data_IF_903743587339
#
_entry.id   IF_903743587339
#
_cell.length_a   1.000
_cell.length_b   1.000
_cell.length_c   1.000
_cell.angle_alpha   90.00
_cell.angle_beta   90.00
_cell.angle_gamma   90.00
#
_symmetry.space_group_name_H-M   'P 1'
#
loop_
_entity.id
_entity.type
_entity.pdbx_description
1 polymer ?
#
# COMPACT_ATOMS: atom_id res chain seq x y z
N UNK A 1 101.21 -27.26 -32.42
CA UNK A 1 101.30 -27.98 -31.43
C UNK A 1 99.79 -28.03 -31.03
N UNK A 2 98.84 -29.35 -30.51
CA UNK A 2 97.77 -29.52 -30.07
C UNK A 2 97.57 -29.05 -28.50
N UNK A 3 96.34 -28.16 -28.23
CA UNK A 3 96.26 -27.82 -27.04
C UNK A 3 96.17 -28.72 -26.25
N UNK A 4 96.03 -29.02 -25.12
CA UNK A 4 95.49 -30.03 -23.90
C UNK A 4 94.11 -29.47 -23.71
N UNK A 5 93.22 -28.59 -24.13
CA UNK A 5 92.07 -28.31 -24.61
C UNK A 5 91.75 -28.61 -25.23
N UNK A 6 92.92 -29.39 -26.54
CA UNK A 6 92.10 -29.86 -27.86
C UNK A 6 91.55 -31.43 -27.50
N UNK A 7 92.90 -31.61 -27.18
CA UNK A 7 93.03 -33.51 -26.25
C UNK A 7 91.80 -33.89 -25.59
N UNK A 8 91.14 -32.36 -24.60
CA UNK A 8 89.90 -32.81 -23.70
C UNK A 8 88.61 -32.97 -24.80
N UNK A 9 88.69 -31.66 -25.82
CA UNK A 9 87.68 -31.73 -26.24
C UNK A 9 87.32 -32.57 -27.14
N UNK A 10 88.45 -33.48 -28.04
CA UNK A 10 88.55 -34.34 -28.49
C UNK A 10 88.05 -35.67 -27.79
N UNK A 11 88.57 -35.97 -26.56
CA UNK A 11 88.12 -37.27 -25.66
C UNK A 11 86.46 -37.03 -25.59
N UNK A 12 86.08 -35.81 -24.95
CA UNK A 12 84.57 -35.94 -24.83
C UNK A 12 83.36 -35.70 -26.16
N UNK A 13 84.34 -35.93 -27.20
CA UNK A 13 83.64 -35.85 -28.06
C UNK A 13 83.36 -37.38 -28.85
N UNK A 14 84.14 -37.98 -28.71
CA UNK A 14 84.36 -39.50 -28.64
C UNK A 14 83.62 -40.17 -27.87
N UNK A 15 83.77 -39.74 -25.99
CA UNK A 15 82.81 -40.41 -25.19
C UNK A 15 81.22 -40.29 -25.50
N UNK A 16 81.11 -38.88 -26.46
CA UNK A 16 79.46 -37.90 -26.47
C UNK A 16 79.50 -39.10 -27.81
N UNK A 17 79.57 -39.81 -28.55
CA UNK A 17 79.02 -40.24 -29.85
C UNK A 17 79.30 -41.91 -29.17
N UNK A 18 79.66 -42.01 -28.72
CA UNK A 18 79.44 -43.60 -27.71
C UNK A 18 78.67 -43.64 -26.94
N UNK A 19 78.21 -42.58 -25.86
CA UNK A 19 76.72 -42.62 -25.23
C UNK A 19 76.08 -42.48 -26.34
N UNK A 20 75.72 -41.75 -27.03
CA UNK A 20 74.84 -41.48 -28.04
C UNK A 20 74.51 -42.85 -29.04
N UNK A 21 75.20 -43.32 -29.59
CA UNK A 21 75.02 -44.73 -29.96
C UNK A 21 74.32 -45.64 -29.17
N UNK A 22 74.62 -45.89 -28.17
CA UNK A 22 74.03 -47.00 -26.90
C UNK A 22 72.66 -46.58 -26.97
N UNK A 23 72.24 -45.01 -26.34
CA UNK A 23 71.23 -44.92 -26.28
C UNK A 23 69.84 -44.78 -27.47
N UNK A 24 70.36 -44.26 -28.36
CA UNK A 24 69.63 -43.81 -29.55
C UNK A 24 69.74 -44.33 -30.79
N UNK A 25 71.00 -45.60 -31.11
CA UNK A 25 71.57 -46.18 -32.08
C UNK A 25 71.67 -45.27 -33.19
N UNK A 26 72.25 -43.90 -33.08
CA UNK A 26 72.32 -42.91 -34.30
C UNK A 26 73.61 -42.14 -33.70
N UNK A 27 74.89 -42.40 -34.00
CA UNK A 27 75.72 -41.74 -33.56
C UNK A 27 76.51 -40.54 -34.33
N UNK A 28 76.19 -39.76 -34.83
CA UNK A 28 76.14 -38.79 -35.34
C UNK A 28 75.15 -37.62 -35.47
N UNK A 29 74.24 -37.95 -34.44
CA UNK A 29 73.21 -37.03 -34.56
C UNK A 29 73.83 -35.81 -33.68
N UNK A 30 73.58 -34.38 -34.11
CA UNK A 30 74.62 -33.51 -33.65
C UNK A 30 74.43 -32.65 -32.46
N UNK A 31 73.19 -33.11 -32.08
CA UNK A 31 72.34 -32.55 -31.06
C UNK A 31 72.47 -33.59 -29.59
N UNK A 32 73.32 -32.81 -28.16
CA UNK A 32 73.98 -34.17 -27.04
C UNK A 32 72.56 -34.43 -26.75
N UNK A 33 72.29 -35.84 -26.13
CA UNK A 33 71.35 -35.99 -25.62
C UNK A 33 71.02 -34.94 -24.24
N UNK A 34 69.42 -35.17 -24.23
CA UNK A 34 69.12 -34.06 -23.69
C UNK A 34 69.00 -32.65 -23.89
N UNK A 35 69.98 -31.77 -24.89
CA UNK A 35 70.06 -30.81 -25.14
C UNK A 35 68.71 -29.92 -25.52
N UNK A 36 67.97 -30.50 -25.88
CA UNK A 36 66.65 -30.09 -26.42
C UNK A 36 65.87 -29.55 -25.06
N UNK A 37 65.80 -30.64 -24.26
CA UNK A 37 65.30 -30.92 -23.13
C UNK A 37 65.88 -29.87 -21.62
N UNK A 38 67.39 -29.76 -21.84
CA UNK A 38 67.88 -28.84 -20.78
C UNK A 38 67.78 -27.45 -21.30
N UNK A 39 67.81 -27.36 -22.75
CA UNK A 39 67.56 -26.14 -23.19
C UNK A 39 66.27 -25.47 -22.98
N UNK A 40 65.19 -26.35 -23.25
CA UNK A 40 63.92 -25.75 -22.83
C UNK A 40 63.10 -26.03 -21.14
N UNK A 41 63.91 -26.41 -20.36
CA UNK A 41 64.16 -26.04 -19.11
C UNK A 41 64.48 -24.58 -18.54
N UNK A 42 66.01 -24.55 -19.18
CA UNK A 42 66.34 -23.05 -19.05
C UNK A 42 65.62 -22.20 -19.84
N UNK A 43 65.40 -22.03 -20.78
CA UNK A 43 64.40 -20.81 -21.28
C UNK A 43 62.52 -20.80 -20.74
N UNK A 44 62.49 -22.15 -19.96
CA UNK A 44 60.90 -21.99 -19.50
C UNK A 44 61.01 -21.08 -17.65
N UNK A 45 62.39 -21.72 -17.70
CA UNK A 45 62.83 -21.07 -15.90
C UNK A 45 63.21 -19.90 -16.42
N UNK A 46 63.50 -18.53 -17.68
CA UNK A 46 63.80 -17.67 -17.45
C UNK A 46 62.57 -16.68 -17.99
N UNK A 47 61.05 -17.69 -18.88
CA UNK A 47 60.05 -16.94 -19.13
C UNK A 47 59.32 -17.32 -17.89
N UNK A 48 59.39 -18.06 -16.61
CA UNK A 48 58.79 -18.36 -15.49
C UNK A 48 59.34 -17.25 -14.55
N UNK A 49 60.47 -16.85 -14.64
CA UNK A 49 61.16 -15.61 -13.76
C UNK A 49 60.59 -14.13 -13.91
N UNK A 50 60.71 -14.18 -15.20
CA UNK A 50 59.94 -13.37 -16.04
C UNK A 50 58.59 -12.57 -15.72
N UNK A 51 57.84 -13.28 -15.92
CA UNK A 51 56.52 -13.94 -15.66
C UNK A 51 56.37 -13.30 -14.55
N UNK A 52 57.02 -13.86 -13.40
CA UNK A 52 57.13 -13.68 -11.47
C UNK A 52 57.63 -12.12 -12.03
N UNK A 53 58.83 -11.51 -12.07
CA UNK A 53 59.21 -9.71 -12.46
C UNK A 53 57.82 -9.12 -12.90
N UNK A 54 57.10 -9.73 -14.02
CA UNK A 54 56.07 -8.81 -13.90
C UNK A 54 55.23 -8.19 -12.95
N UNK A 55 54.52 -9.27 -13.02
CA UNK A 55 53.69 -9.76 -11.36
C UNK A 55 54.06 -8.91 -10.29
N UNK A 56 55.63 -9.21 -10.13
CA UNK A 56 55.46 -8.52 -8.76
C UNK A 56 55.52 -6.80 -8.95
N UNK A 57 56.49 -6.77 -10.00
CA UNK A 57 56.13 -4.85 -10.54
C UNK A 57 55.04 -4.82 -10.70
N UNK A 58 53.48 -5.32 -11.06
CA UNK A 58 52.60 -4.99 -11.35
C UNK A 58 51.85 -5.04 -9.86
N UNK A 59 52.09 -5.35 -8.58
CA UNK A 59 51.77 -5.17 -7.85
C UNK A 59 52.17 -4.10 -6.79
N UNK A 60 53.36 -3.82 -6.85
CA UNK A 60 53.81 -2.80 -6.24
C UNK A 60 53.78 -1.36 -6.83
N UNK A 61 53.20 -1.25 -8.02
CA UNK A 61 52.94 -0.31 -8.86
C UNK A 61 51.25 0.23 -8.78
N UNK A 62 50.34 -1.19 -8.54
CA UNK A 62 49.22 -1.00 -8.46
C UNK A 62 48.98 -2.11 -6.90
N UNK A 63 49.33 -1.46 -6.06
CA UNK A 63 49.24 -2.22 -4.69
C UNK A 63 47.34 -2.46 -4.57
N UNK A 64 46.52 -3.45 -4.18
CA UNK A 64 45.35 -3.89 -4.64
C UNK A 64 45.10 -2.66 -3.53
N UNK A 65 44.42 -1.55 -3.66
CA UNK A 65 43.48 -1.41 -3.04
C UNK A 65 42.05 -0.19 -3.68
N UNK A 66 41.36 -0.99 -3.21
CA UNK A 66 39.84 0.04 -4.17
C UNK A 66 40.14 1.36 -3.57
N UNK A 67 40.39 1.94 -4.39
CA UNK A 67 40.46 3.45 -4.11
C UNK A 67 39.29 3.97 -4.80
N UNK A 68 38.59 3.72 -5.43
CA UNK A 68 36.85 4.26 -5.95
C UNK A 68 35.90 4.88 -4.70
N UNK A 69 36.00 3.94 -3.53
CA UNK A 69 35.41 4.64 -1.99
C UNK A 69 35.58 5.65 -1.85
N UNK A 70 37.27 6.33 -1.87
CA UNK A 70 37.26 7.79 -1.47
C UNK A 70 36.45 8.99 -2.45
N UNK A 71 35.33 8.60 -3.28
CA UNK A 71 34.62 9.45 -3.96
C UNK A 71 33.34 9.90 -3.26
N UNK A 72 33.29 11.51 -2.66
CA UNK A 72 32.29 11.91 -2.02
C UNK A 72 30.62 11.04 -2.35
N UNK A 73 30.02 10.67 -1.03
CA UNK A 73 29.03 9.81 -2.14
C UNK A 73 29.31 8.60 -2.07
N UNK A 74 30.19 7.82 -1.63
CA UNK A 74 30.22 6.48 -1.72
C UNK A 74 29.89 5.93 -0.61
N UNK A 75 28.87 4.70 -0.46
CA UNK A 75 28.33 3.71 0.59
C UNK A 75 29.54 2.63 0.35
N UNK A 76 30.83 2.60 0.98
CA UNK A 76 31.48 1.63 1.10
C UNK A 76 30.83 0.19 2.62
N UNK A 77 31.13 -0.66 2.16
CA UNK A 77 30.71 -1.86 2.97
C UNK A 77 32.03 -2.65 2.93
N UNK A 78 32.36 -2.60 3.79
CA UNK A 78 33.60 -3.88 4.59
C UNK A 78 33.35 -4.98 4.65
N UNK A 79 34.19 -5.59 3.80
CA UNK A 79 34.01 -7.24 3.66
C UNK A 79 34.37 -7.66 5.06
N UNK A 80 33.89 -8.76 5.00
CA UNK A 80 33.48 -9.74 6.76
C UNK A 80 32.82 -9.43 7.57
N UNK A 81 32.59 -7.99 7.99
CA UNK A 81 31.57 -7.68 8.88
C UNK A 81 30.01 -6.82 8.73
N UNK A 82 30.36 -6.94 7.16
CA UNK A 82 28.88 -5.83 6.63
C UNK A 82 28.87 -4.51 7.40
N UNK A 83 29.72 -4.02 7.87
CA UNK A 83 29.74 -2.41 8.31
C UNK A 83 29.75 -1.43 7.50
N UNK A 84 28.69 -0.57 7.43
CA UNK A 84 28.82 0.20 6.21
C UNK A 84 28.86 1.99 6.58
N UNK A 85 29.70 2.62 5.31
CA UNK A 85 30.08 3.86 6.29
C UNK A 85 29.89 4.93 4.50
N UNK A 86 29.22 5.96 5.16
CA UNK A 86 29.03 6.66 3.51
C UNK A 86 30.27 7.68 4.01
N UNK A 87 31.07 8.04 2.33
CA UNK A 87 32.19 8.68 2.37
C UNK A 87 31.74 10.29 2.23
N UNK A 88 31.95 11.30 2.93
CA UNK A 88 31.24 12.70 2.98
C UNK A 88 32.38 13.55 3.54
N UNK A 89 32.66 14.50 3.01
CA UNK A 89 33.69 15.59 3.49
C UNK A 89 35.05 14.78 4.50
N UNK A 90 35.84 14.35 3.17
CA UNK A 90 36.93 13.51 3.43
C UNK A 90 36.77 12.01 4.23
N UNK A 91 35.64 12.07 5.42
CA UNK A 91 35.60 11.57 6.18
C UNK A 91 34.60 10.07 6.14
N UNK A 92 34.60 9.25 7.00
CA UNK A 92 34.03 7.97 6.86
C UNK A 92 32.49 8.12 7.89
N UNK A 93 31.40 8.51 7.66
CA UNK A 93 30.83 8.12 8.43
C UNK A 93 29.68 7.05 9.02
N UNK A 94 29.64 6.17 9.76
CA UNK A 94 28.70 5.29 9.95
C UNK A 94 27.46 5.21 9.34
N UNK A 95 26.82 4.60 8.64
CA UNK A 95 25.62 4.72 8.81
C UNK A 95 24.60 4.04 8.79
N UNK A 96 22.71 4.03 9.43
CA UNK A 96 22.40 3.23 9.81
C UNK A 96 21.59 2.20 8.93
N UNK A 97 21.23 2.75 8.14
CA UNK A 97 20.51 2.14 6.73
C UNK A 97 20.92 2.56 5.43
N UNK A 98 20.84 1.64 4.19
CA UNK A 98 20.91 2.36 3.17
C UNK A 98 20.34 3.29 2.41
N UNK A 99 19.07 3.46 2.54
CA UNK A 99 17.58 4.56 2.24
C UNK A 99 18.43 6.17 3.28
N UNK A 100 19.12 5.92 4.23
CA UNK A 100 19.64 7.16 4.53
C UNK A 100 20.73 7.89 3.88
N UNK A 101 21.83 6.67 2.88
CA UNK A 101 22.67 6.87 2.34
C UNK A 101 22.26 7.60 1.13
N UNK A 102 21.09 7.04 0.17
CA UNK A 102 20.47 7.35 -0.57
C UNK A 102 20.23 8.34 -0.44
N UNK A 103 19.07 9.37 0.74
CA UNK A 103 19.17 10.19 0.68
C UNK A 103 19.87 11.54 0.68
N UNK A 104 20.90 11.43 1.35
CA UNK A 104 22.20 11.73 1.66
C UNK A 104 23.23 12.38 0.17
N UNK A 105 23.31 10.96 -0.17
CA UNK A 105 24.37 11.36 -1.58
C UNK A 105 23.34 11.43 -2.85
N UNK A 106 22.12 11.17 -2.98
CA UNK A 106 21.04 11.29 -4.06
C UNK A 106 21.74 10.67 -5.29
N UNK A 107 21.98 11.15 -6.53
CA UNK A 107 22.08 10.61 -7.86
C UNK A 107 23.45 10.36 -7.98
N UNK A 108 24.55 11.03 -6.49
CA UNK A 108 26.02 10.90 -6.46
C UNK A 108 26.20 9.36 -5.65
N UNK A 109 25.07 8.80 -5.18
CA UNK A 109 25.56 7.36 -4.49
C UNK A 109 26.40 6.38 -5.41
N UNK A 110 27.27 5.65 -4.85
CA UNK A 110 28.04 4.81 -5.04
C UNK A 110 28.31 3.62 -4.24
N UNK A 111 28.18 2.62 -5.04
CA UNK A 111 28.24 1.45 -4.15
C UNK A 111 29.76 0.75 -3.96
N UNK A 112 30.53 0.41 -2.80
CA UNK A 112 32.46 -0.12 -3.09
C UNK A 112 32.54 -0.75 -2.10
N UNK A 113 32.80 -2.58 -2.21
CA UNK A 113 32.60 -3.25 -1.22
C UNK A 113 34.29 -3.35 -0.88
N UNK A 114 34.84 -3.09 0.15
CA UNK A 114 36.74 -3.07 0.39
C UNK A 114 36.87 -3.75 1.92
N UNK A 115 38.25 -4.19 1.81
CA UNK A 115 38.64 -5.13 3.00
C UNK A 115 38.57 -3.92 3.98
N UNK A 116 38.79 -4.07 5.40
CA UNK A 116 38.96 -3.63 6.59
C UNK A 116 40.15 -2.33 6.30
N UNK A 117 41.52 -3.70 5.54
CA UNK A 117 42.64 -2.56 5.66
C UNK A 117 42.77 -1.68 4.46
N UNK A 118 41.69 -1.32 3.68
CA UNK A 118 42.00 -0.68 2.85
C UNK A 118 41.42 1.04 2.98
N UNK A 119 40.69 0.77 4.27
CA UNK A 119 40.18 2.05 4.41
C UNK A 119 41.57 2.60 5.27
N UNK A 120 42.66 1.93 5.71
CA UNK A 120 43.70 2.48 6.56
C UNK A 120 43.17 3.35 7.64
N UNK A 121 44.05 4.48 7.45
CA UNK A 121 43.76 5.65 8.90
C UNK A 121 42.58 7.22 8.51
N UNK A 122 41.81 6.39 7.48
CA UNK A 122 40.62 7.60 6.74
C UNK A 122 39.70 7.53 8.24
N UNK A 123 40.10 9.62 8.36
CA UNK A 123 38.88 9.96 9.54
C UNK A 123 37.52 9.56 9.83
N UNK A 124 37.24 8.88 11.16
CA UNK A 124 35.81 8.74 11.18
C UNK A 124 34.70 9.64 11.13
N UNK A 125 33.81 10.07 10.95
CA UNK A 125 32.80 11.09 11.47
C UNK A 125 31.72 10.26 12.18
N UNK A 126 30.81 11.53 12.96
CA UNK A 126 29.54 10.94 13.32
C UNK A 126 28.59 10.15 12.52
N UNK A 127 27.76 9.17 13.63
CA UNK A 127 26.69 8.32 13.00
C UNK A 127 25.68 9.09 12.01
N UNK A 128 25.33 9.18 10.97
CA UNK A 128 24.42 9.24 10.18
C UNK A 128 23.15 8.47 9.46
N UNK A 129 22.29 8.98 9.70
CA UNK A 129 20.40 7.86 9.24
C UNK A 129 19.48 8.33 10.11
N UNK A 130 18.40 7.99 9.93
CA UNK A 130 16.85 7.65 9.72
C UNK A 130 17.15 6.49 11.15
N UNK A 131 16.67 7.01 12.22
CA UNK A 131 16.21 5.47 13.08
C UNK A 131 14.60 4.80 12.45
N UNK A 132 15.34 3.67 12.26
CA UNK A 132 13.81 2.96 11.67
C UNK A 132 13.19 2.57 10.57
N UNK A 133 14.08 3.69 9.33
CA UNK A 133 14.41 3.55 7.95
C UNK A 133 14.68 2.44 7.35
N UNK A 134 14.50 1.28 6.56
CA UNK A 134 14.62 0.53 6.10
C UNK A 134 15.80 0.54 5.52
N UNK A 135 16.78 -0.98 5.45
CA UNK A 135 18.04 -0.34 4.78
C UNK A 135 17.82 -0.42 3.27
N UNK A 136 16.69 -0.78 2.40
CA UNK A 136 16.61 -0.97 1.07
C UNK A 136 15.27 -0.56 0.86
N UNK A 137 14.79 0.63 0.15
CA UNK A 137 13.65 1.04 -0.12
C UNK A 137 12.91 -0.39 -1.35
N UNK A 138 11.70 -0.30 -1.14
CA UNK A 138 11.19 -1.21 -3.02
C UNK A 138 11.71 -0.60 -4.16
N UNK A 139 12.15 -1.04 -5.11
CA UNK A 139 12.88 -0.61 -6.31
C UNK A 139 11.37 -0.28 -7.28
N UNK A 140 11.39 0.59 -7.97
CA UNK A 140 10.65 1.14 -8.99
C UNK A 140 9.66 -0.14 -9.44
N UNK A 141 9.42 -0.97 -9.90
CA UNK A 141 9.35 -2.32 -10.50
C UNK A 141 8.35 -3.08 -9.41
N UNK A 142 9.15 -2.85 -7.87
CA UNK A 142 8.35 -3.79 -7.01
C UNK A 142 7.16 -2.61 -6.18
N UNK A 143 7.06 -1.07 -6.97
CA UNK A 143 5.90 -0.63 -6.69
C UNK A 143 4.15 -0.89 -6.85
N UNK A 144 3.37 -1.21 -5.87
CA UNK A 144 2.37 -1.82 -6.59
C UNK A 144 1.43 -0.37 -6.62
N UNK A 145 0.70 -0.51 -8.24
CA UNK A 145 -0.59 0.15 -8.21
C UNK A 145 -1.34 -0.39 -8.05
N UNK A 146 -1.74 -1.81 -7.53
CA UNK A 146 -2.58 -2.28 -7.12
C UNK A 146 -4.20 -1.51 -6.26
N UNK A 147 -5.12 -2.47 -6.27
CA UNK A 147 -6.10 -2.20 -5.26
C UNK A 147 -5.56 -2.22 -3.60
N UNK A 148 -6.28 -1.54 -2.60
CA UNK A 148 -6.15 -1.38 -1.32
C UNK A 148 -7.10 -2.07 -0.68
N UNK A 149 -7.50 -3.19 0.18
CA UNK A 149 -8.43 -3.58 1.12
C UNK A 149 -8.13 -3.48 2.15
N UNK A 150 -9.53 -2.45 3.09
CA UNK A 150 -9.52 -2.71 3.96
C UNK A 150 -10.59 -3.76 4.80
N UNK A 151 -10.19 -4.49 5.63
CA UNK A 151 -11.45 -5.71 5.91
C UNK A 151 -11.44 -5.85 7.60
N UNK A 152 -12.90 -5.18 7.67
CA UNK A 152 -13.23 -5.82 9.16
C UNK A 152 -13.54 -7.63 9.23
N UNK A 153 -13.03 -8.10 10.14
CA UNK A 153 -13.13 -9.56 10.74
C UNK A 153 -13.45 -9.40 12.18
N UNK A 154 -14.23 -10.20 12.56
CA UNK A 154 -14.63 -10.77 13.98
C UNK A 154 -13.04 -11.27 14.75
N UNK A 155 -12.77 -11.13 15.61
CA UNK A 155 -12.00 -11.88 16.73
C UNK A 155 -12.89 -12.26 17.83
N UNK A 156 -12.74 -13.51 17.96
CA UNK A 156 -13.52 -14.22 19.13
C UNK A 156 -12.20 -13.93 19.94
N UNK A 157 -12.42 -14.10 21.41
CA UNK A 157 -11.39 -13.71 22.75
C UNK A 157 -11.96 -14.79 23.09
N UNK A 158 -11.17 -15.23 24.23
CA UNK A 158 -10.96 -16.44 24.80
C UNK A 158 -12.35 -16.11 26.00
N UNK A 159 -12.81 -14.74 25.96
CA UNK A 159 -14.30 -14.54 26.91
C UNK A 159 -15.40 -15.12 26.00
N UNK A 160 -14.84 -15.45 24.59
CA UNK A 160 -16.51 -15.44 23.77
C UNK A 160 -16.84 -14.11 23.52
N UNK A 161 -16.37 -13.20 23.74
CA UNK A 161 -17.17 -11.51 22.99
C UNK A 161 -16.10 -12.02 21.62
N UNK A 162 -16.81 -11.35 20.90
CA UNK A 162 -16.67 -10.52 19.36
C UNK A 162 -15.87 -9.40 18.94
N UNK A 163 -14.44 -9.28 19.50
CA UNK A 163 -14.19 -7.87 19.25
C UNK A 163 -13.92 -7.69 17.65
N UNK A 164 -13.76 -6.30 17.33
CA UNK A 164 -13.68 -5.89 15.85
C UNK A 164 -12.03 -6.05 15.79
N UNK A 165 -11.97 -6.22 14.35
CA UNK A 165 -10.28 -6.80 13.83
C UNK A 165 -10.36 -5.77 13.17
N UNK A 166 -9.43 -4.74 12.68
CA UNK A 166 -8.66 -4.32 10.94
C UNK A 166 -7.75 -4.97 10.49
N UNK A 167 -7.75 -5.42 9.20
CA UNK A 167 -6.69 -5.68 8.34
C UNK A 167 -6.54 -5.05 7.07
N UNK A 168 -5.42 -4.30 6.89
CA UNK A 168 -5.09 -3.98 5.53
C UNK A 168 -4.69 -4.72 4.46
N UNK A 169 -4.64 -4.61 3.45
CA UNK A 169 -3.98 -5.02 2.55
C UNK A 169 -3.76 -4.56 1.24
N UNK A 170 -2.26 -4.42 1.03
CA UNK A 170 -1.86 -3.30 0.32
C UNK A 170 -1.45 -3.74 -1.06
N UNK A 171 -1.93 -3.80 -2.89
CA UNK A 171 -1.72 -3.84 -3.45
C UNK A 171 -1.89 -5.85 -3.92
N UNK A 172 -2.54 -6.64 -3.31
CA UNK A 172 -3.31 -7.47 -3.45
C UNK A 172 -4.35 -7.91 -3.88
N UNK A 173 -4.48 -8.77 -4.87
CA UNK A 173 -6.14 -8.80 -5.02
C UNK A 173 -7.03 -9.29 -3.73
N UNK A 174 -8.08 -8.13 -4.07
CA UNK A 174 -9.42 -8.56 -3.06
C UNK A 174 -10.30 -9.65 -3.89
N UNK A 175 -10.02 -10.93 -3.20
CA UNK A 175 -11.54 -11.93 -3.75
C UNK A 175 -12.94 -11.54 -2.90
N UNK A 176 -13.56 -12.40 -3.29
CA UNK A 176 -15.17 -11.71 -2.77
C UNK A 176 -16.14 -11.12 -3.91
N UNK A 177 -17.55 -11.04 -3.11
CA UNK A 177 -18.74 -10.60 -4.10
C UNK A 177 -18.51 -8.97 -3.37
N UNK A 178 -18.82 -7.91 -4.56
CA UNK A 178 -19.03 -6.98 -4.46
C UNK A 178 -20.13 -6.79 -4.14
N UNK A 179 -20.47 -6.13 -3.45
CA UNK A 179 -22.23 -5.52 -2.98
C UNK A 179 -22.38 -4.95 -4.48
N UNK A 180 -24.09 -5.35 -5.07
CA UNK A 180 -24.75 -4.94 -5.90
C UNK A 180 -25.27 -3.17 -5.39
N UNK A 181 -25.52 -2.28 -6.37
CA UNK A 181 -26.09 -1.03 -6.49
C UNK A 181 -26.87 -0.41 -5.04
N UNK A 182 -28.17 -1.62 -5.38
CA UNK A 182 -28.96 -1.83 -3.99
C UNK A 182 -28.76 -2.57 -2.84
N UNK A 183 -27.41 -3.06 -2.80
CA UNK A 183 -27.57 -4.11 -1.92
C UNK A 183 -26.66 -2.84 -0.50
N UNK A 184 -26.60 -3.25 0.70
CA UNK A 184 -25.73 -2.73 1.89
C UNK A 184 -25.57 -3.78 3.07
N UNK A 185 -24.26 -3.14 3.74
CA UNK A 185 -24.33 -4.09 5.53
C UNK A 185 -24.63 -3.18 6.07
N UNK A 186 -25.45 -3.70 7.24
CA UNK A 186 -25.31 -2.68 8.44
C UNK A 186 -23.90 -3.02 9.12
N UNK A 187 -23.25 -2.20 9.50
CA UNK A 187 -22.17 -2.27 10.77
C UNK A 187 -22.35 -1.17 12.23
N UNK A 188 -21.32 -1.74 13.25
CA UNK A 188 -21.84 -0.75 14.17
C UNK A 188 -20.25 -0.23 14.95
N UNK A 189 -20.34 0.88 15.09
CA UNK A 189 -18.48 1.41 15.46
C UNK A 189 -18.82 1.03 17.15
N UNK A 190 -17.52 0.98 17.51
CA UNK A 190 -17.02 1.14 19.03
C UNK A 190 -18.57 1.82 19.93
N UNK A 191 -18.97 3.10 19.63
CA UNK A 191 -19.55 4.16 20.58
C UNK A 191 -21.67 3.01 20.02
N UNK A 192 -21.45 1.84 19.11
CA UNK A 192 -22.25 1.00 19.24
C UNK A 192 -23.42 2.11 18.14
N UNK A 193 -23.04 2.98 17.56
CA UNK A 193 -23.93 3.91 16.68
C UNK A 193 -24.29 2.73 15.15
N UNK A 194 -25.32 2.62 14.90
CA UNK A 194 -25.30 1.69 13.31
C UNK A 194 -25.20 2.31 11.78
N UNK A 195 -24.36 2.22 11.29
CA UNK A 195 -23.99 2.85 10.00
C UNK A 195 -24.40 1.71 8.45
N UNK A 196 -25.14 2.21 7.75
CA UNK A 196 -25.45 1.45 6.35
C UNK A 196 -23.96 1.63 5.23
N UNK A 197 -23.33 0.79 5.12
CA UNK A 197 -22.54 0.85 4.05
C UNK A 197 -23.07 0.15 2.50
N UNK A 198 -22.81 1.89 1.73
CA UNK A 198 -23.49 1.32 0.35
C UNK A 198 -22.88 1.89 -0.37
N UNK A 199 -22.47 1.60 -1.88
CA UNK A 199 -21.87 2.16 -2.93
C UNK A 199 -20.47 2.60 -2.58
N UNK A 200 -19.75 2.30 -1.59
CA UNK A 200 -18.19 2.94 -1.18
C UNK A 200 -18.57 4.03 0.02
N UNK A 201 -19.58 4.25 0.28
CA UNK A 201 -19.72 5.37 1.81
C UNK A 201 -20.59 4.62 2.89
N UNK A 202 -20.31 5.49 3.98
CA UNK A 202 -20.50 4.92 5.48
C UNK A 202 -21.99 6.13 5.18
N UNK A 203 -23.43 5.29 5.13
CA UNK A 203 -24.06 6.86 5.96
C UNK A 203 -24.64 6.07 7.51
N UNK A 204 -24.64 7.55 8.30
CA UNK A 204 -24.75 7.15 9.20
C UNK A 204 -26.29 7.15 9.93
N UNK A 205 -26.79 6.23 10.73
CA UNK A 205 -28.31 6.15 10.63
C UNK A 205 -28.76 6.40 12.25
N UNK A 206 -30.10 7.31 12.52
CA UNK A 206 -30.40 8.14 13.52
C UNK A 206 -31.29 7.33 14.08
N UNK A 207 -30.85 6.36 15.40
CA UNK A 207 -32.10 5.32 16.02
C UNK A 207 -32.88 5.77 17.10
N UNK A 208 -32.92 7.31 17.14
CA UNK A 208 -33.30 8.13 18.04
C UNK A 208 -34.85 8.74 17.03
N UNK A 209 -34.43 9.26 15.91
CA UNK A 209 -35.27 9.43 14.87
C UNK A 209 -35.79 8.03 14.12
N UNK A 210 -36.11 6.93 14.48
CA UNK A 210 -36.26 5.66 14.25
C UNK A 210 -35.83 5.10 12.82
N UNK A 211 -35.04 6.00 12.27
CA UNK A 211 -34.57 5.39 10.83
C UNK A 211 -34.08 3.88 10.82
N UNK A 212 -33.69 3.69 11.94
CA UNK A 212 -33.52 1.75 11.70
C UNK A 212 -35.27 1.20 11.09
N UNK A 213 -35.67 1.35 12.42
CA UNK A 213 -37.43 0.59 11.76
C UNK A 213 -38.12 1.37 10.54
N UNK A 214 -37.69 2.53 10.40
CA UNK A 214 -38.49 3.11 9.06
C UNK A 214 -37.70 2.45 7.59
N UNK A 215 -36.69 1.86 8.30
CA UNK A 215 -35.93 1.52 6.80
C UNK A 215 -35.75 -0.21 6.52
N UNK A 216 -36.71 -0.63 7.60
CA UNK A 216 -36.91 -2.33 7.92
C UNK A 216 -35.68 -2.78 8.32
N UNK A 217 -34.58 -2.48 9.01
CA UNK A 217 -33.69 -2.73 9.40
C UNK A 217 -33.50 -3.35 11.46
N UNK A 218 -34.61 -3.52 11.34
CA UNK A 218 -34.62 -3.54 13.17
C UNK A 218 -34.55 -5.03 13.84
N UNK A 219 -34.30 -6.05 12.87
CA UNK A 219 -34.26 -7.20 13.04
C UNK A 219 -33.14 -7.56 12.86
N UNK A 220 -32.16 -6.60 12.02
CA UNK A 220 -30.72 -7.11 11.84
C UNK A 220 -29.62 -6.44 13.14
N UNK A 221 -28.47 -7.32 13.17
CA UNK A 221 -27.83 -7.26 14.00
C UNK A 221 -26.34 -6.71 13.09
N UNK A 222 -26.21 -5.42 13.33
CA UNK A 222 -25.27 -4.36 12.80
C UNK A 222 -23.57 -5.40 12.89
N UNK A 223 -23.08 -5.50 11.45
CA UNK A 223 -21.74 -6.30 12.12
C UNK A 223 -20.83 -5.49 13.14
N UNK A 224 -20.52 -5.61 13.90
CA UNK A 224 -18.97 -4.74 15.05
C UNK A 224 -17.93 -4.53 13.96
N UNK A 225 -17.07 -2.84 14.14
CA UNK A 225 -16.08 -2.97 13.73
C UNK A 225 -15.65 -1.64 13.66
N UNK A 226 -13.97 -1.62 13.96
CA UNK A 226 -13.37 -0.50 14.78
C UNK A 226 -13.71 1.15 13.96
N UNK A 227 -13.21 1.83 14.74
CA UNK A 227 -13.18 2.99 14.28
C UNK A 227 -11.95 3.61 13.23
N UNK A 228 -11.06 2.74 13.10
CA UNK A 228 -10.47 2.70 12.10
C UNK A 228 -10.68 2.72 10.64
N UNK A 229 -11.70 1.04 10.71
CA UNK A 229 -12.25 0.95 9.51
C UNK A 229 -13.25 1.90 9.08
N UNK A 230 -14.42 2.43 9.86
CA UNK A 230 -14.90 3.53 9.24
C UNK A 230 -14.66 4.48 8.68
N UNK A 231 -13.49 4.96 9.28
CA UNK A 231 -12.96 6.29 8.51
C UNK A 231 -12.06 5.87 7.26
N UNK A 232 -11.44 4.46 6.51
CA UNK A 232 -11.47 3.96 5.36
C UNK A 232 -12.31 4.19 4.46
N UNK A 233 -13.99 4.58 4.66
CA UNK A 233 -15.07 5.50 3.78
C UNK A 233 -15.24 6.10 3.63
N UNK A 234 -15.44 6.55 2.90
CA UNK A 234 -16.50 7.75 2.58
C UNK A 234 -17.42 8.74 3.56
N UNK A 235 -17.60 9.50 4.36
CA UNK A 235 -18.95 10.11 4.84
C UNK A 235 -20.00 10.18 3.74
N UNK A 236 -21.45 9.39 3.95
CA UNK A 236 -21.92 9.87 3.14
C UNK A 236 -23.57 10.35 3.37
N UNK A 237 -24.39 10.98 3.14
CA UNK A 237 -25.32 11.78 3.82
C UNK A 237 -26.16 10.63 4.97
N UNK A 238 -26.45 11.15 6.01
CA UNK A 238 -26.99 10.62 7.41
C UNK A 238 -28.17 10.49 6.55
N UNK A 239 -28.59 8.53 6.94
CA UNK A 239 -30.15 8.14 6.37
C UNK A 239 -31.13 8.54 7.78
N UNK A 240 -31.24 9.96 7.40
CA UNK A 240 -32.20 11.02 8.60
C UNK A 240 -33.31 11.15 7.83
N UNK A 241 -34.76 11.84 8.17
CA UNK A 241 -35.56 12.29 8.00
C UNK A 241 -35.24 13.27 7.00
N UNK A 242 -35.18 14.01 5.60
CA UNK A 242 -35.49 15.12 4.95
C UNK A 242 -35.98 16.36 5.98
N UNK A 243 -35.53 17.31 6.24
CA UNK A 243 -36.06 18.51 6.92
C UNK A 243 -36.30 19.61 6.19
N UNK A 244 -37.20 19.76 5.55
CA UNK A 244 -38.04 21.13 4.61
C UNK A 244 -37.85 22.29 5.77
N UNK A 245 -37.10 22.92 5.12
CA UNK A 245 -37.21 24.44 5.84
C UNK A 245 -38.40 25.15 5.67
N UNK A 246 -38.69 25.74 7.11
CA UNK A 246 -40.12 26.50 8.03
C UNK A 246 -41.11 25.00 7.60
N UNK A 247 -40.56 23.79 8.34
CA UNK A 247 -41.94 22.36 8.57
C UNK A 247 -42.73 23.46 9.60
N UNK A 248 -43.83 22.94 9.62
CA UNK A 248 -45.07 23.40 10.63
C UNK A 248 -45.74 24.70 10.07
N UNK A 249 -44.90 25.25 9.19
CA UNK A 249 -45.34 26.69 8.97
C UNK A 249 -46.67 26.48 8.14
N UNK A 250 -47.60 27.38 8.30
CA UNK A 250 -48.68 27.49 7.09
C UNK A 250 -48.12 26.93 5.93
N UNK A 251 -49.54 26.12 4.64
CA UNK A 251 -48.98 26.07 3.38
C UNK A 251 -50.48 26.36 2.92
N UNK A 252 -50.60 26.01 1.85
CA UNK A 252 -51.45 26.63 0.78
C UNK A 252 -52.53 26.01 0.74
N UNK A 253 -54.19 25.55 0.43
CA UNK A 253 -55.26 24.98 0.78
C UNK A 253 -54.58 23.49 0.05
N UNK A 254 -54.73 22.69 0.28
CA UNK A 254 -54.47 21.33 -0.21
C UNK A 254 -55.37 20.21 -0.07
N UNK A 255 -56.52 19.32 -1.16
CA UNK A 255 -56.91 18.75 -0.39
C UNK A 255 -57.92 18.70 0.30
N UNK A 256 -58.42 19.70 -0.20
CA UNK A 256 -59.71 20.64 0.75
C UNK A 256 -59.32 21.17 2.00
N UNK A 257 -58.53 20.99 2.50
CA UNK A 257 -57.86 21.87 3.56
C UNK A 257 -56.59 22.68 3.88
N UNK A 258 -56.29 23.31 4.76
CA UNK A 258 -55.31 24.27 5.44
C UNK A 258 -54.20 23.26 5.37
N UNK A 259 -52.92 23.40 4.52
CA UNK A 259 -51.64 22.56 4.85
C UNK A 259 -50.55 22.79 5.45
N UNK A 260 -49.91 22.30 5.94
CA UNK A 260 -48.36 22.94 6.41
C UNK A 260 -47.39 22.26 5.91
N UNK A 261 -46.46 22.74 5.77
CA UNK A 261 -44.78 22.66 5.02
C UNK A 261 -44.27 21.71 6.25
N UNK A 262 -43.93 20.18 5.41
CA UNK A 262 -43.11 19.15 5.72
C UNK A 262 -44.59 17.94 5.75
N UNK A 263 -45.91 18.31 5.66
CA UNK A 263 -47.01 17.33 5.16
C UNK A 263 -46.80 16.16 4.17
N UNK A 264 -47.07 15.19 4.13
CA UNK A 264 -46.79 13.75 3.15
C UNK A 264 -48.31 13.89 2.39
N UNK A 265 -48.02 13.55 1.18
CA UNK A 265 -49.41 13.76 0.36
C UNK A 265 -48.86 11.97 -0.43
N UNK A 266 -50.34 11.72 -0.56
CA UNK A 266 -50.39 10.61 -2.24
C UNK A 266 -50.50 11.55 -3.76
N UNK A 267 -49.61 10.86 -4.23
CA UNK A 267 -50.55 11.11 -5.91
C UNK A 267 -51.72 10.38 -6.35
N UNK A 268 -52.29 10.67 -7.52
CA UNK A 268 -52.98 9.34 -7.85
C UNK A 268 -52.48 8.71 -8.54
N UNK A 269 -51.60 8.61 -9.07
CA UNK A 269 -51.08 7.12 -9.52
C UNK A 269 -49.75 6.64 -8.95
N UNK A 270 -49.66 6.83 -7.12
CA UNK A 270 -48.93 6.09 -6.07
C UNK A 270 -47.73 6.72 -5.88
N UNK A 271 -47.21 8.39 -6.74
CA UNK A 271 -46.40 8.85 -6.20
C UNK A 271 -46.34 9.24 -4.58
N UNK A 272 -45.71 9.45 -4.40
CA UNK A 272 -45.48 10.14 -2.29
C UNK A 272 -44.39 11.74 -2.70
N UNK A 273 -45.04 12.56 -2.27
CA UNK A 273 -45.47 13.98 -2.20
C UNK A 273 -44.79 14.57 -1.02
N UNK A 274 -43.99 15.55 -0.16
CA UNK A 274 -43.84 16.06 0.94
C UNK A 274 -43.99 17.88 0.17
N UNK A 275 -44.59 18.36 1.27
CA UNK A 275 -44.85 20.24 0.66
C UNK A 275 -43.41 20.94 1.52
N UNK A 276 -42.79 21.32 0.74
CA UNK A 276 -42.10 22.86 1.07
C UNK A 276 -43.04 24.20 0.77
N UNK A 277 -41.57 24.69 0.93
CA UNK A 277 -42.10 26.74 1.12
C UNK A 277 -41.76 26.66 -0.87
N UNK A 278 -40.92 25.56 -1.35
CA UNK A 278 -41.10 25.77 -2.77
C UNK A 278 -42.10 25.05 -3.76
N UNK A 279 -43.19 23.72 -3.01
CA UNK A 279 -44.24 23.25 -3.13
C UNK A 279 -44.05 21.80 -2.78
N UNK A 280 -45.29 21.06 -3.61
CA UNK A 280 -44.52 19.66 -3.75
C UNK A 280 -43.67 18.87 -4.44
N UNK A 281 -42.56 18.71 -3.30
CA UNK A 281 -41.75 17.87 -3.79
C UNK A 281 -41.87 16.65 -3.58
N UNK A 282 -41.76 15.64 -4.68
CA UNK A 282 -41.34 13.88 -5.10
C UNK A 282 -40.10 13.40 -4.24
N UNK A 283 -40.78 12.59 -3.37
CA UNK A 283 -40.53 11.62 -2.89
C UNK A 283 -39.65 10.05 -2.99
N UNK A 284 -38.24 10.11 -2.79
CA UNK A 284 -38.04 8.79 -2.84
C UNK A 284 -38.15 7.69 -2.14
N UNK A 285 -38.43 6.65 -1.78
CA UNK A 285 -39.11 5.73 -1.26
C UNK A 285 -38.33 5.59 0.44
N UNK A 286 -37.24 5.62 0.40
CA UNK A 286 -36.10 5.90 1.33
C UNK A 286 -36.64 7.27 1.75
N UNK A 287 -36.88 8.44 1.19
CA UNK A 287 -37.09 9.98 2.07
C UNK A 287 -38.18 9.38 2.79
N UNK A 288 -39.37 9.20 1.71
CA UNK A 288 -40.55 8.29 2.72
C UNK A 288 -40.96 8.30 3.56
N UNK A 289 -40.08 6.96 3.61
CA UNK A 289 -39.93 6.10 4.95
C UNK A 289 -39.60 7.23 5.91
N UNK A 290 -38.47 7.17 5.93
CA UNK A 290 -37.63 8.15 7.34
C UNK A 290 -38.64 9.72 7.85
N UNK A 291 -39.38 9.59 6.79
CA UNK A 291 -40.08 11.15 6.97
C UNK A 291 -41.52 10.27 7.77
N UNK A 292 -42.23 9.24 7.74
CA UNK A 292 -42.96 8.79 8.19
C UNK A 292 -42.58 8.14 9.99
N UNK A 293 -41.67 7.67 9.72
CA UNK A 293 -41.46 7.33 11.33
C UNK A 293 -40.46 8.87 11.88
N UNK A 294 -40.84 10.07 11.39
CA UNK A 294 -39.79 10.95 12.13
C UNK A 294 -40.47 11.53 13.04
N UNK A 295 -40.17 11.39 14.36
CA UNK A 295 -41.06 11.97 15.63
C UNK A 295 -41.08 14.05 15.17
N UNK A 296 -39.73 14.69 14.40
CA UNK A 296 -40.44 15.96 14.27
C UNK A 296 -41.48 16.45 13.17
N UNK A 297 -41.35 15.19 12.06
CA UNK A 297 -42.46 15.80 11.17
C UNK A 297 -43.77 15.42 12.02
N UNK A 298 -44.22 14.29 12.66
CA UNK A 298 -44.92 14.21 13.67
C UNK A 298 -45.52 15.26 14.03
N UNK A 299 -44.68 16.11 14.99
CA UNK A 299 -45.03 17.26 16.03
C UNK A 299 -45.25 18.55 15.44
N UNK A 300 -44.34 18.78 14.33
CA UNK A 300 -44.34 19.89 13.74
C UNK A 300 -45.30 19.80 12.24
N UNK A 301 -45.23 19.19 11.49
CA UNK A 301 -46.77 19.24 10.31
C UNK A 301 -47.74 18.34 10.47
N UNK A 302 -47.90 17.36 11.77
CA UNK A 302 -49.13 16.68 12.24
C UNK A 302 -49.77 16.79 13.54
N UNK A 303 -49.03 18.02 14.25
CA UNK A 303 -49.52 18.28 15.30
C UNK A 303 -49.66 17.15 16.35
N UNK A 304 -48.64 16.67 16.57
CA UNK A 304 -48.77 14.74 17.41
C UNK A 304 -49.53 13.99 16.49
N UNK A 305 -50.41 14.25 15.95
CA UNK A 305 -51.23 13.09 15.31
C UNK A 305 -50.43 12.35 14.53
N UNK A 306 -50.99 10.94 14.30
CA UNK A 306 -49.95 10.63 13.11
C UNK A 306 -50.12 10.86 11.85
N UNK A 307 -49.37 10.45 11.87
CA UNK A 307 -48.80 10.78 10.33
C UNK A 307 -49.38 10.02 9.28
N UNK A 308 -50.82 10.65 8.38
CA UNK A 308 -51.37 9.93 7.63
C UNK A 308 -51.27 11.10 6.21
N UNK A 309 -50.87 10.46 5.06
CA UNK A 309 -50.21 11.25 3.19
C UNK A 309 -52.16 11.68 3.70
N UNK A 310 -52.25 12.47 2.82
CA UNK A 310 -54.00 12.69 2.31
C UNK A 310 -53.06 12.70 0.89
N UNK A 311 -54.71 12.00 0.31
CA UNK A 311 -54.27 12.16 -0.89
C UNK A 311 -54.63 13.39 -2.12
N UNK A 312 -53.40 13.94 -3.29
CA UNK A 312 -53.29 14.92 -3.73
C UNK A 312 -54.69 14.84 -4.80
N UNK A 313 -55.57 15.99 -5.18
CA UNK A 313 -56.22 16.01 -6.40
C UNK A 313 -55.16 16.58 -7.57
N UNK A 314 -55.73 15.78 -8.75
CA UNK A 314 -54.21 16.50 -9.93
C UNK A 314 -54.53 18.17 -10.14
N UNK A 315 -55.26 18.83 -9.61
CA UNK A 315 -55.43 19.99 -10.15
C UNK A 315 -54.62 20.88 -8.45
N UNK A 316 -54.42 20.39 -7.59
CA UNK A 316 -53.42 20.61 -6.52
C UNK A 316 -51.75 20.29 -6.94
N UNK A 317 -51.75 19.46 -7.18
CA UNK A 317 -50.08 18.96 -8.08
C UNK A 317 -49.68 19.93 -9.38
N UNK A 318 -50.99 20.14 -9.96
CA UNK A 318 -50.45 20.98 -11.77
C UNK A 318 -49.82 22.49 -10.68
N UNK A 319 -50.90 22.76 -9.98
CA UNK A 319 -50.44 24.09 -9.49
C UNK A 319 -49.97 24.20 -8.31
N UNK A 320 -49.14 23.81 -7.41
CA UNK A 320 -47.81 23.77 -6.32
C UNK A 320 -47.11 22.75 -6.36
N UNK A 321 -46.43 22.51 -8.05
CA UNK A 321 -45.25 21.09 -8.28
C UNK A 321 -44.25 22.56 -7.76
N UNK A 322 -43.56 21.81 -7.13
CA UNK A 322 -41.78 22.57 -6.60
C UNK A 322 -41.05 22.35 -8.24
N UNK A 323 -40.00 23.08 -8.42
CA UNK A 323 -39.04 23.24 -9.51
C UNK A 323 -38.46 21.58 -9.12
N UNK A 324 -38.00 21.19 -10.71
CA UNK A 324 -37.33 20.07 -10.48
C UNK A 324 -36.12 20.01 -10.22
N UNK A 325 -35.25 21.10 -9.62
CA UNK A 325 -34.04 20.83 -8.48
C UNK A 325 -34.57 20.38 -6.89
N UNK A 326 -35.55 20.94 -6.62
CA UNK A 326 -35.90 20.49 -5.19
C UNK A 326 -36.19 19.42 -4.72
N UNK A 327 -36.33 18.46 -5.99
CA UNK A 327 -36.37 16.99 -4.86
C UNK A 327 -34.76 16.75 -4.99
N UNK A 328 -33.59 16.74 -6.20
CA UNK A 328 -32.57 16.51 -5.35
C UNK A 328 -31.84 17.35 -4.26
N UNK A 329 -32.50 18.43 -4.37
CA UNK A 329 -31.67 19.19 -3.01
C UNK A 329 -32.51 18.83 -1.62
N UNK A 330 -33.54 18.28 -1.54
CA UNK A 330 -34.81 17.42 -0.63
C UNK A 330 -33.64 16.29 -0.44
N UNK A 331 -33.49 15.29 -1.00
CA UNK A 331 -32.99 14.03 -1.51
C UNK A 331 -31.16 14.11 -0.80
N UNK A 332 -30.53 14.96 -0.84
CA UNK A 332 -29.47 15.05 -0.90
C UNK A 332 -28.56 13.94 -0.69
N UNK A 333 -28.46 13.13 -1.72
CA UNK A 333 -27.94 11.83 -1.92
C UNK A 333 -27.64 10.65 -1.36
N UNK A 334 -29.51 10.84 -0.51
CA UNK A 334 -30.11 9.53 -0.06
C UNK A 334 -30.46 8.65 -1.37
N UNK A 335 -30.20 7.13 -0.79
CA UNK A 335 -30.65 5.96 -1.79
C UNK A 335 -32.25 6.48 -2.17
N UNK A 336 -32.58 6.10 -3.43
CA UNK A 336 -33.93 6.01 -3.71
C UNK A 336 -34.75 5.19 -3.20
N UNK A 337 -34.18 4.07 -3.11
CA UNK A 337 -34.82 3.11 -2.24
C UNK A 337 -34.21 2.49 -0.99
N UNK A 338 -34.57 2.51 -0.19
CA UNK A 338 -33.79 1.51 1.05
C UNK A 338 -32.77 0.22 0.83
N UNK A 339 -31.67 0.44 0.85
CA UNK A 339 -30.40 -0.88 -0.34
C UNK A 339 -31.10 -1.87 0.99
N UNK A 340 -30.91 -3.07 0.00
CA UNK A 340 -31.54 -4.31 0.98
C UNK A 340 -30.13 -4.74 1.39
N UNK A 341 -30.32 -5.33 2.98
CA UNK A 341 -29.52 -5.65 3.71
C UNK A 341 -28.57 -7.29 3.12
N UNK A 342 -27.18 -6.93 2.87
CA UNK A 342 -26.85 -8.73 2.73
C UNK A 342 -26.44 -8.90 3.66
N UNK A 343 -26.69 -10.44 3.68
CA UNK A 343 -26.11 -11.21 4.62
C UNK A 343 -24.73 -11.20 5.21
N UNK A 344 -24.31 -11.36 5.90
CA UNK A 344 -22.76 -11.18 6.60
C UNK A 344 -22.92 -12.32 7.53
N UNK A 345 -22.35 -13.47 7.31
CA UNK A 345 -22.48 -15.04 7.88
C UNK A 345 -21.08 -14.05 9.53
N UNK A 346 -20.60 -15.34 10.21
CA UNK A 346 -19.81 -14.77 11.70
C UNK A 346 -18.43 -15.34 11.14
N UNK A 347 -18.08 -16.09 9.77
CA UNK A 347 -16.80 -16.30 9.08
C UNK A 347 -16.75 -15.58 8.35
N UNK A 348 -17.20 -14.44 7.80
CA UNK A 348 -17.06 -13.07 6.55
C UNK A 348 -16.73 -11.95 6.91
N UNK A 349 -16.06 -11.74 6.34
CA UNK A 349 -15.27 -10.08 6.89
C UNK A 349 -16.13 -9.06 5.49
N UNK A 350 -16.35 -8.12 6.07
CA UNK A 350 -16.84 -6.76 5.47
C UNK A 350 -15.55 -5.98 5.25
N UNK A 351 -15.40 -5.25 3.74
CA UNK A 351 -14.53 -4.93 3.46
C UNK A 351 -14.57 -3.45 2.64
N UNK A 352 -13.50 -2.75 2.46
CA UNK A 352 -13.80 -1.52 1.93
C UNK A 352 -12.69 -1.62 0.97
N UNK A 353 -12.86 -1.93 -0.53
CA UNK A 353 -12.28 -2.20 -1.43
C UNK A 353 -11.88 -0.73 -2.35
N UNK A 354 -10.77 0.10 -2.19
CA UNK A 354 -10.32 1.22 -2.83
C UNK A 354 -8.88 0.94 -3.76
N UNK A 355 -9.56 1.41 -5.52
CA UNK A 355 -9.04 1.04 -6.59
C UNK A 355 -8.63 2.04 -7.08
N UNK A 356 -7.47 2.70 -7.22
CA UNK A 356 -6.79 4.11 -8.04
C UNK A 356 -7.00 4.02 -9.27
N UNK A 357 -7.69 4.83 -9.86
CA UNK A 357 -7.78 5.61 -11.27
C UNK A 357 -7.39 6.91 -11.48
N UNK A 358 -7.20 7.03 -12.90
CA UNK A 358 -6.66 8.67 -13.40
C UNK A 358 -7.54 9.68 -12.77
N UNK A 359 -8.95 9.19 -12.96
CA UNK A 359 -9.98 10.67 -12.64
C UNK A 359 -9.86 10.61 -11.20
N UNK A 360 -9.88 9.85 -9.68
CA UNK A 360 -9.59 9.59 -8.63
C UNK A 360 -9.90 8.11 -8.23
N UNK A 361 -9.47 7.84 -6.79
CA UNK A 361 -9.91 6.49 -6.71
C UNK A 361 -10.96 6.03 -6.36
N UNK A 362 -11.84 4.46 -6.41
CA UNK A 362 -12.94 4.17 -6.35
C UNK A 362 -12.88 3.07 -5.31
N UNK A 363 -13.69 3.59 -4.25
CA UNK A 363 -13.85 2.74 -2.96
C UNK A 363 -15.58 1.84 -3.58
N UNK A 364 -15.46 0.52 -3.19
CA UNK A 364 -16.35 -0.32 -3.23
C UNK A 364 -16.20 -1.42 -1.57
N UNK A 365 -17.41 -1.94 -1.83
CA UNK A 365 -18.08 -3.11 -0.25
C UNK A 365 -17.86 -3.91 -0.39
N UNK A 366 -17.27 -5.19 -0.60
CA UNK A 366 -16.67 -6.46 -0.28
C UNK A 366 -17.51 -7.18 0.24
N UNK A 367 -17.28 -8.32 0.54
CA UNK A 367 -18.07 -9.37 1.23
C UNK A 367 -17.16 -10.38 1.17
N UNK A 368 -16.45 -11.38 1.41
CA UNK A 368 -15.43 -12.30 1.28
C UNK A 368 -15.34 -12.92 2.69
N UNK A 369 -14.79 -14.52 2.68
CA UNK A 369 -14.59 -15.47 3.67
C UNK A 369 -13.28 -14.56 4.57
N UNK A 370 -13.67 -14.63 5.80
CA UNK A 370 -13.04 -14.33 6.93
C UNK A 370 -11.32 -15.10 7.07
N UNK A 371 -11.50 -16.24 6.90
CA UNK A 371 -10.10 -16.90 6.43
C UNK A 371 -8.95 -16.50 5.28
N UNK A 372 -9.48 -15.68 4.00
CA UNK A 372 -9.15 -15.15 2.71
C UNK A 372 -8.40 -13.86 3.30
N UNK A 373 -8.86 -12.85 4.42
CA UNK A 373 -8.42 -12.13 4.89
C UNK A 373 -6.93 -12.43 5.95
N UNK A 374 -5.54 -12.37 5.11
CA UNK A 374 -4.76 -12.76 5.87
C UNK A 374 -3.56 -11.76 6.05
N UNK A 375 -2.87 -11.49 7.11
CA UNK A 375 -1.83 -10.66 7.44
C UNK A 375 -1.29 -10.41 8.76
N UNK A 376 -0.29 -10.11 9.16
CA UNK A 376 0.58 -10.07 10.05
C UNK A 376 0.55 -8.88 11.15
N UNK A 377 0.30 -9.02 12.32
CA UNK A 377 0.66 -7.67 13.37
C UNK A 377 1.61 -6.92 13.14
N UNK A 378 1.69 -5.15 13.34
CA UNK A 378 2.50 -4.92 12.96
C UNK A 378 3.79 -4.76 14.00
N UNK A 379 4.68 -4.84 13.50
CA UNK A 379 5.83 -4.87 14.84
C UNK A 379 6.64 -3.19 14.62
N UNK A 380 6.43 -2.71 15.87
CA UNK A 380 7.13 -1.56 16.75
C UNK A 380 8.58 -1.80 16.25
N UNK A 381 8.73 -0.87 15.40
CA UNK A 381 10.56 -0.62 15.39
C UNK A 381 10.88 0.48 15.60
N UNK A 382 12.20 0.64 16.89
CA UNK A 382 12.80 1.96 17.34
C UNK A 382 12.87 3.28 15.98
N UNK A 383 12.24 4.46 16.13
CA UNK A 383 12.28 5.52 15.06
C UNK A 383 10.48 5.19 14.54
N UNK A 384 10.04 4.41 14.49
CA UNK A 384 8.42 4.28 13.79
C UNK A 384 7.80 4.87 14.70
N UNK A 385 6.99 5.92 14.60
CA UNK A 385 5.44 6.35 15.06
C UNK A 385 4.44 5.23 15.18
N UNK A 386 3.67 5.30 16.01
CA UNK A 386 2.67 4.35 15.40
C UNK A 386 1.76 5.19 15.01
N UNK A 387 0.95 4.56 14.35
CA UNK A 387 -0.42 5.37 13.01
C UNK A 387 -1.70 5.67 14.55
N UNK A 388 -1.94 7.07 14.21
CA UNK A 388 -3.00 7.34 14.86
C UNK A 388 -4.61 6.50 14.88
N UNK A 389 -4.48 5.74 13.94
CA UNK A 389 -5.77 4.44 13.28
C UNK A 389 -4.66 3.43 12.75
N UNK A 390 -4.59 2.26 13.77
CA UNK A 390 -3.62 1.13 13.90
C UNK A 390 -5.24 0.18 13.10
N UNK A 391 -4.09 -0.58 11.42
CA UNK A 391 -4.65 -2.12 11.29
C UNK A 391 -4.34 -2.79 12.60
N UNK A 392 -4.50 -3.77 13.27
CA UNK A 392 -4.37 -4.99 13.84
C UNK A 392 -3.78 -5.85 12.52
N UNK A 393 -3.83 -6.42 11.70
CA UNK A 393 -3.37 -7.08 10.17
C UNK A 393 -2.75 -6.15 9.52
N UNK A 394 -1.41 -6.10 8.57
CA UNK A 394 -1.18 -5.96 7.44
C UNK A 394 -0.76 -6.71 6.73
N UNK A 395 -1.03 -6.69 5.56
CA UNK A 395 -0.59 -7.40 4.77
C UNK A 395 -0.18 -6.93 3.00
N UNK A 396 1.44 -6.66 2.92
CA UNK A 396 1.98 -6.26 2.00
C UNK A 396 3.08 -7.20 1.54
N UNK A 397 3.28 -7.12 -0.44
CA UNK A 397 4.29 -8.51 -0.64
C UNK A 397 6.07 -7.81 0.03
N UNK A 398 6.57 -8.53 0.32
CA UNK A 398 7.69 -9.18 0.83
C UNK A 398 8.87 -8.21 -0.32
N UNK A 399 9.34 -7.26 0.09
CA UNK A 399 10.28 -6.12 -0.35
C UNK A 399 9.46 -5.00 -1.34
N UNK A 400 8.03 -5.39 -1.35
CA UNK A 400 6.96 -4.30 -2.18
C UNK A 400 6.71 -2.95 -1.44
N UNK A 401 6.22 -2.26 -2.07
CA UNK A 401 5.72 -0.97 -0.95
C UNK A 401 4.27 -0.49 -2.10
N UNK A 402 4.15 0.81 -2.11
CA UNK A 402 3.19 1.79 -2.79
C UNK A 402 3.34 3.26 -2.52
N UNK A 403 3.86 4.03 -3.63
CA UNK A 403 3.60 5.33 -3.46
C UNK A 403 2.49 5.63 -3.39
N UNK A 404 2.36 6.26 -2.41
CA UNK A 404 0.20 6.83 -2.13
C UNK A 404 0.58 8.32 -2.08
N UNK A 405 -0.51 8.78 -2.44
CA UNK A 405 -0.99 10.56 -2.15
C UNK A 405 -1.90 10.92 -1.08
N UNK A 406 -1.92 11.46 -0.17
CA UNK A 406 -2.90 11.86 0.62
C UNK A 406 -3.98 12.59 -0.24
N UNK A 407 -5.38 12.24 -0.47
CA UNK A 407 -6.31 12.86 -0.22
C UNK A 407 -7.09 13.33 0.84
N UNK A 408 -7.79 14.66 0.85
CA UNK A 408 -8.50 15.01 1.48
C UNK A 408 -10.07 14.31 1.63
N UNK A 409 -10.69 14.21 2.49
CA UNK A 409 -12.48 13.94 2.22
C UNK A 409 -13.19 14.39 0.98
N UNK A 410 -12.87 15.45 0.67
CA UNK A 410 -13.39 15.90 -0.54
C UNK A 410 -12.74 15.06 -2.14
N UNK A 411 -11.40 14.46 -1.98
CA UNK A 411 -11.09 14.34 -2.85
C UNK A 411 -9.93 14.77 -3.57
N UNK A 412 -9.75 16.05 -3.32
CA UNK A 412 -9.13 16.85 -3.36
C UNK A 412 -7.35 16.69 -2.81
N UNK A 413 -6.14 16.39 -3.51
CA UNK A 413 -4.92 15.97 -2.65
C UNK A 413 -4.15 17.22 -2.09
N UNK A 414 -4.07 17.07 -0.88
CA UNK A 414 -3.59 18.33 0.01
C UNK A 414 -2.00 17.61 -0.02
N UNK A 415 -1.06 18.04 -0.79
CA UNK A 415 0.84 17.84 -0.73
C UNK A 415 1.09 18.83 0.71
N UNK A 416 0.73 18.21 1.45
CA UNK A 416 1.96 18.47 2.80
C UNK A 416 3.47 17.99 2.49
N UNK A 417 4.38 18.01 1.93
CA UNK A 417 6.06 17.43 2.02
C UNK A 417 6.22 18.08 3.53
#
# INVERSE_FOLDING_TARGET
MQSRRDQVQAHLFVMGRLTTGMLRGEPDEPDPIGARTTKGVWYGLLVALLVALVVTVYGVVRPGGATGWRQSGTLVTVKGSGARFLYVEGRLHPVLNETSARLLAGDRLRFEQVDVRSLGDTPRGDVLGIVGAPDAPPRAEDLTSGAWTACATRRTTGTGESGARLTLAIGLPAGGRALAGQEGVLIAGPDGRPHLLWQGMRLALDPAAGATAALGYDAAVPVPVTAAFLDTLRAGPALAAPAPPGRGEPGPALAGSGSRIGRMYGGPTGERYVLTREGLVPLTETGYRLLLADPATQREAYGGGAVQPARLEPADLAAHRAPAGAARALAQGLPAEPPRLAPVDPDQAVCAGLRPRPDGPVTSVLVLPAAAVDGRPPVLQPGVTRSCAEADLIAVRPGGGALVRALSGAGQGGTSY
#
